data_IF_871604202285
#
_entry.id   IF_871604202285
#
_cell.length_a   1.000
_cell.length_b   1.000
_cell.length_c   1.000
_cell.angle_alpha   90.00
_cell.angle_beta   90.00
_cell.angle_gamma   90.00
#
_symmetry.space_group_name_H-M   'P 1'
#
loop_
_entity.id
_entity.type
_entity.pdbx_description
1 polymer ?
#
# COMPACT_ATOMS: atom_id res chain seq x y z
N UNK A 1 -0.93 -7.09 -15.44
CA UNK A 1 -2.13 -7.50 -16.27
C UNK A 1 -2.93 -7.85 -15.17
N UNK A 2 -4.00 -6.74 -14.51
CA UNK A 2 -4.61 -7.07 -13.56
C UNK A 2 -6.65 -7.75 -14.18
N UNK A 3 -6.41 -8.79 -13.78
CA UNK A 3 -8.07 -9.06 -14.07
C UNK A 3 -9.05 -9.33 -13.00
N UNK A 4 -9.60 -7.64 -12.58
CA UNK A 4 -10.87 -8.21 -11.42
C UNK A 4 -12.04 -7.96 -12.24
N UNK A 5 -12.91 -8.90 -12.75
CA UNK A 5 -14.12 -8.73 -12.72
C UNK A 5 -15.43 -8.03 -11.93
N UNK A 6 -14.83 -8.12 -10.50
CA UNK A 6 -15.77 -8.02 -9.01
C UNK A 6 -16.00 -6.71 -8.72
N UNK A 7 -14.58 -5.83 -9.22
CA UNK A 7 -14.85 -4.39 -9.00
C UNK A 7 -16.19 -3.44 -9.72
N UNK A 8 -16.44 -4.14 -10.33
CA UNK A 8 -17.74 -3.01 -11.25
C UNK A 8 -19.00 -3.23 -11.02
N UNK A 9 -18.99 -4.28 -9.83
CA UNK A 9 -20.58 -4.11 -9.32
C UNK A 9 -21.14 -2.97 -8.57
N UNK A 10 -19.81 -2.29 -7.63
CA UNK A 10 -20.00 -1.32 -6.87
C UNK A 10 -20.19 0.08 -7.87
N UNK A 11 -19.99 -0.23 -8.72
CA UNK A 11 -20.30 1.33 -9.84
C UNK A 11 -21.46 1.89 -9.70
N UNK A 12 -22.59 1.62 -10.07
CA UNK A 12 -23.94 2.15 -9.46
C UNK A 12 -24.20 2.83 -8.50
N UNK A 13 -23.20 2.21 -7.38
CA UNK A 13 -23.53 3.25 -6.27
C UNK A 13 -22.87 4.38 -6.24
N UNK A 14 -21.99 4.89 -7.29
CA UNK A 14 -21.67 6.22 -7.76
C UNK A 14 -23.10 6.94 -8.17
N UNK A 15 -24.01 6.50 -8.14
CA UNK A 15 -25.22 7.28 -8.13
C UNK A 15 -25.72 8.36 -7.09
N UNK A 16 -25.27 7.57 -6.16
CA UNK A 16 -25.54 8.16 -4.68
C UNK A 16 -25.12 9.78 -4.93
N UNK A 17 -24.30 10.22 -5.89
CA UNK A 17 -24.08 11.54 -6.62
C UNK A 17 -25.04 12.77 -6.66
N UNK A 18 -25.89 11.83 -7.30
CA UNK A 18 -27.52 12.12 -7.51
C UNK A 18 -28.25 13.29 -6.20
N UNK A 19 -28.01 12.33 -5.21
CA UNK A 19 -28.32 12.85 -3.96
C UNK A 19 -28.23 14.60 -3.96
N UNK A 20 -27.04 15.44 -4.68
CA UNK A 20 -26.54 16.59 -4.20
C UNK A 20 -27.39 17.42 -5.09
N UNK A 21 -28.59 16.75 -5.75
CA UNK A 21 -29.60 17.82 -6.66
C UNK A 21 -30.76 18.05 -5.66
N UNK A 22 -30.80 17.05 -4.42
CA UNK A 22 -31.58 17.58 -3.61
C UNK A 22 -31.52 18.55 -2.70
N UNK A 23 -31.86 20.03 -2.30
CA UNK A 23 -31.44 20.90 -1.51
C UNK A 23 -31.52 20.62 -0.31
N UNK A 24 -32.34 19.71 0.44
CA UNK A 24 -32.54 19.32 1.52
C UNK A 24 -30.80 18.60 1.59
N UNK A 25 -29.77 17.96 1.11
CA UNK A 25 -28.96 17.56 1.57
C UNK A 25 -27.39 18.17 0.60
N UNK A 26 -27.91 19.33 0.00
CA UNK A 26 -26.79 20.09 0.19
C UNK A 26 -26.26 20.89 1.37
N UNK A 27 -26.28 20.20 2.40
CA UNK A 27 -25.56 20.30 3.41
C UNK A 27 -23.95 20.36 3.73
N UNK A 28 -22.85 21.30 4.36
CA UNK A 28 -22.15 21.03 4.57
C UNK A 28 -21.45 19.80 5.55
N UNK A 29 -22.40 19.23 5.57
CA UNK A 29 -22.27 18.02 6.33
C UNK A 29 -22.35 16.48 5.90
N UNK A 30 -23.66 16.52 4.69
CA UNK A 30 -23.93 15.56 3.72
C UNK A 30 -22.93 15.80 2.65
N UNK A 31 -23.02 17.15 2.04
CA UNK A 31 -22.25 16.94 0.60
C UNK A 31 -20.79 16.32 1.04
N UNK A 32 -19.94 16.55 1.38
CA UNK A 32 -18.51 16.02 1.92
C UNK A 32 -18.00 14.53 1.87
N UNK A 33 -19.69 14.09 2.80
CA UNK A 33 -19.42 13.08 3.11
C UNK A 33 -20.19 11.93 1.64
N UNK A 34 -21.07 12.43 1.12
CA UNK A 34 -21.34 11.87 -0.57
C UNK A 34 -20.63 11.90 -1.38
N UNK A 35 -19.63 13.16 -1.44
CA UNK A 35 -18.32 12.92 -2.64
C UNK A 35 -17.48 12.18 -2.18
N UNK A 36 -17.27 12.05 -0.78
CA UNK A 36 -16.08 11.39 -0.26
C UNK A 36 -16.08 9.53 -1.07
N UNK A 37 -17.13 9.57 -0.47
CA UNK A 37 -17.83 7.99 -0.46
C UNK A 37 -18.13 7.81 -2.48
N UNK A 38 -18.33 8.70 -3.00
CA UNK A 38 -18.81 8.07 -4.12
C UNK A 38 -17.36 8.38 -5.00
N UNK A 39 -16.46 9.32 -4.69
CA UNK A 39 -14.93 9.29 -5.33
C UNK A 39 -14.29 8.36 -4.48
N UNK A 40 -14.17 7.59 -3.36
CA UNK A 40 -13.67 6.35 -2.81
C UNK A 40 -14.41 4.94 -4.25
N UNK A 41 -15.38 4.84 -3.97
CA UNK A 41 -15.77 4.01 -5.31
C UNK A 41 -15.30 4.08 -6.71
N UNK A 42 -14.94 5.16 -6.87
CA UNK A 42 -14.71 5.81 -8.31
C UNK A 42 -13.33 5.48 -8.21
N UNK A 43 -12.39 5.82 -7.63
CA UNK A 43 -10.81 5.49 -7.06
C UNK A 43 -10.59 4.18 -6.98
N UNK A 44 -11.22 3.67 -6.33
CA UNK A 44 -10.98 2.39 -6.20
C UNK A 44 -11.40 1.17 -6.92
N UNK A 45 -12.43 1.58 -8.49
CA UNK A 45 -12.58 1.13 -9.65
C UNK A 45 -11.56 1.53 -10.48
N UNK A 46 -11.25 2.27 -10.43
CA UNK A 46 -9.98 3.53 -11.54
C UNK A 46 -8.93 4.01 -11.06
N UNK A 47 -7.92 2.96 -10.46
CA UNK A 47 -7.09 3.62 -9.37
C UNK A 47 -6.03 3.88 -10.46
N UNK A 48 -6.06 3.93 -11.77
CA UNK A 48 -4.90 4.51 -12.51
C UNK A 48 -5.51 6.38 -12.52
N UNK A 49 -6.57 6.73 -12.32
CA UNK A 49 -6.37 7.99 -11.93
C UNK A 49 -6.54 8.93 -10.86
N UNK A 50 -6.26 8.12 -9.73
CA UNK A 50 -5.55 8.59 -8.51
C UNK A 50 -4.14 8.51 -8.99
N UNK A 51 -3.31 7.71 -9.68
CA UNK A 51 -2.09 7.48 -10.05
C UNK A 51 -1.59 8.67 -10.49
N UNK A 52 -2.13 9.40 -11.47
CA UNK A 52 -1.14 10.20 -11.96
C UNK A 52 -1.22 11.52 -11.36
N UNK A 53 -2.33 11.67 -10.15
CA UNK A 53 -1.99 13.14 -9.01
C UNK A 53 -0.71 12.99 -8.47
N UNK A 54 -0.28 11.58 -8.94
CA UNK A 54 0.78 11.70 -7.74
C UNK A 54 2.32 12.03 -8.70
N UNK A 55 2.68 13.69 -9.00
CA UNK A 55 3.61 13.66 -9.70
C UNK A 55 4.96 13.45 -9.38
N UNK A 56 5.16 12.80 -10.46
CA UNK A 56 6.43 11.07 -10.74
C UNK A 56 5.52 10.13 -9.75
N UNK A 57 5.78 9.14 -10.26
CA UNK A 57 5.26 7.93 -9.74
C UNK A 57 6.41 7.73 -8.51
N UNK A 58 6.60 7.45 -7.63
CA UNK A 58 7.25 7.02 -6.60
C UNK A 58 6.97 5.58 -6.96
N UNK A 59 7.31 4.80 -8.09
CA UNK A 59 7.65 3.77 -8.00
C UNK A 59 8.66 3.11 -7.84
N UNK A 60 8.97 1.98 -7.42
CA UNK A 60 10.01 1.38 -7.21
C UNK A 60 11.17 1.65 -7.53
N UNK A 61 10.88 1.74 -9.11
CA UNK A 61 12.57 2.66 -9.70
C UNK A 61 12.98 3.33 -8.97
N UNK A 62 12.74 4.72 -8.01
CA UNK A 62 13.22 5.44 -7.13
C UNK A 62 13.24 4.60 -5.86
N UNK A 63 13.02 3.99 -5.50
CA UNK A 63 13.36 3.41 -4.50
C UNK A 63 14.45 2.00 -4.75
N UNK A 64 14.97 1.91 -5.58
CA UNK A 64 15.78 0.88 -6.00
C UNK A 64 17.10 1.28 -7.26
N UNK A 65 16.59 2.05 -7.40
CA UNK A 65 17.96 3.11 -8.50
C UNK A 65 18.75 3.90 -7.84
N UNK A 66 18.49 4.35 -6.48
CA UNK A 66 19.38 4.96 -5.26
C UNK A 66 20.32 3.28 -4.63
N UNK A 67 20.89 2.93 -5.94
CA UNK A 67 21.58 1.58 -5.39
C UNK A 67 23.05 2.05 -4.58
N UNK A 68 23.42 3.17 -4.25
CA UNK A 68 23.96 4.16 -3.12
C UNK A 68 23.21 4.24 -2.21
N UNK A 69 22.22 4.42 -1.72
CA UNK A 69 21.48 4.33 -0.44
C UNK A 69 21.06 3.22 0.35
N UNK A 70 20.69 2.13 -0.54
CA UNK A 70 19.81 0.67 -0.48
C UNK A 70 21.00 -0.23 -1.31
N UNK A 71 21.88 -1.16 -0.35
CA UNK A 71 22.58 -1.87 -1.14
C UNK A 71 22.25 -2.75 -1.76
N UNK A 72 21.63 -3.48 -3.09
CA UNK A 72 21.17 -4.50 -3.91
C UNK A 72 20.30 -5.39 -3.24
N UNK A 73 19.16 -5.15 -2.88
CA UNK A 73 18.00 -5.54 -2.23
C UNK A 73 17.08 -6.51 -3.68
N UNK A 74 17.65 -7.89 -3.30
CA UNK A 74 16.70 -8.21 -4.06
C UNK A 74 15.13 -8.87 -3.50
N UNK A 75 14.63 -7.80 -3.66
CA UNK A 75 13.52 -7.90 -2.82
C UNK A 75 12.18 -9.11 -3.52
N UNK A 76 11.50 -9.88 -2.72
CA UNK A 76 10.74 -11.11 -3.48
C UNK A 76 9.52 -9.85 -3.97
N UNK A 77 9.35 -10.44 -4.82
CA UNK A 77 7.75 -10.07 -5.93
C UNK A 77 6.94 -9.96 -4.97
N UNK A 78 6.76 -10.70 -3.97
CA UNK A 78 5.44 -10.82 -3.54
C UNK A 78 5.35 -9.59 -2.31
N UNK A 79 6.43 -9.16 -1.80
CA UNK A 79 6.26 -8.18 -0.76
C UNK A 79 6.04 -7.22 -1.90
N UNK A 80 6.84 -6.58 -2.84
CA UNK A 80 6.40 -5.78 -3.85
C UNK A 80 5.29 -5.36 -4.11
N UNK A 81 4.17 -6.62 -4.52
CA UNK A 81 3.14 -6.55 -5.04
C UNK A 81 1.98 -6.41 -3.26
N UNK A 82 2.32 -6.48 -2.38
CA UNK A 82 1.84 -6.34 -0.90
C UNK A 82 2.32 -4.59 -0.87
N UNK A 83 3.01 -4.20 -0.76
CA UNK A 83 3.19 -2.51 -0.89
C UNK A 83 2.43 -1.88 -1.93
N UNK A 84 2.33 -2.13 -3.16
CA UNK A 84 1.98 -1.45 -4.12
C UNK A 84 0.57 -1.67 -4.12
N UNK A 85 -0.18 -2.88 -3.42
CA UNK A 85 -1.67 -2.99 -2.97
C UNK A 85 -1.83 -1.51 -1.85
N UNK A 86 -0.95 -1.70 -0.68
CA UNK A 86 -1.31 -0.58 0.56
C UNK A 86 -1.02 0.85 -0.13
N UNK A 87 -0.24 1.02 -1.01
CA UNK A 87 0.50 2.54 -1.56
C UNK A 87 -0.86 2.73 -2.35
N UNK A 88 -1.38 1.96 -3.06
CA UNK A 88 -2.75 2.27 -3.79
C UNK A 88 -4.02 2.72 -3.23
N UNK A 89 -4.20 1.92 -1.94
CA UNK A 89 -5.09 1.91 -0.85
C UNK A 89 -5.00 3.31 -0.56
N UNK A 90 -3.69 4.00 0.00
CA UNK A 90 -3.96 5.07 0.78
C UNK A 90 -4.38 6.18 -0.49
N UNK A 91 -3.65 5.92 -1.26
CA UNK A 91 -3.41 7.42 -2.61
C UNK A 91 -5.08 7.31 -2.87
N UNK A 92 -5.91 6.01 -3.15
CA UNK A 92 -7.55 6.33 -2.78
C UNK A 92 -7.80 7.09 -1.67
N UNK A 93 -7.54 6.78 -0.59
CA UNK A 93 -8.22 7.56 0.41
C UNK A 93 -8.23 8.51 0.53
N UNK A 94 -6.58 9.40 0.22
CA UNK A 94 -5.93 10.43 0.16
C UNK A 94 -7.35 11.09 -0.68
N UNK A 95 -6.84 10.94 -1.98
CA UNK A 95 -7.51 11.90 -3.26
C UNK A 95 -9.00 11.65 -2.80
N UNK A 96 -9.64 10.69 -2.31
CA UNK A 96 -11.51 10.97 -1.98
C UNK A 96 -11.45 11.88 -1.00
N UNK A 97 -10.08 12.20 0.23
CA UNK A 97 -10.79 13.03 1.01
C UNK A 97 -10.08 14.56 0.71
N UNK A 98 -9.07 14.43 -0.29
CA UNK A 98 -8.80 16.00 -1.42
C UNK A 98 -10.34 16.06 -2.15
N UNK A 99 -10.92 15.15 -2.51
CA UNK A 99 -12.00 15.66 -3.55
C UNK A 99 -13.20 16.27 -2.48
N UNK A 100 -13.44 15.49 -1.88
CA UNK A 100 -14.49 15.90 -0.48
C UNK A 100 -13.66 17.11 0.09
N UNK A 101 -12.79 17.66 0.53
CA UNK A 101 -12.74 18.84 1.17
C UNK A 101 -12.59 19.73 -0.05
N UNK A 102 -12.45 19.63 -1.40
CA UNK A 102 -12.79 20.51 -2.55
C UNK A 102 -14.26 20.63 -2.80
N UNK A 103 -14.69 19.96 -2.60
CA UNK A 103 -16.70 20.01 -2.46
C UNK A 103 -17.13 21.00 -1.35
N UNK A 104 -16.54 20.62 -0.63
CA UNK A 104 -17.04 21.58 0.96
C UNK A 104 -16.47 23.01 0.59
N UNK A 105 -15.56 23.12 0.13
CA UNK A 105 -14.76 24.90 -0.24
C UNK A 105 -15.83 25.25 -1.57
N UNK A 106 -16.24 24.65 -2.27
CA UNK A 106 -16.79 25.00 -3.67
C UNK A 106 -18.15 25.32 -3.23
N UNK A 107 -18.99 24.18 -2.45
CA UNK A 107 -20.16 24.60 -1.67
C UNK A 107 -20.38 25.78 -1.34
N UNK A 108 -19.28 26.33 -0.15
CA UNK A 108 -19.05 27.89 0.42
C UNK A 108 -18.76 28.91 -0.64
N UNK A 109 -17.92 28.69 -1.62
CA UNK A 109 -18.21 29.54 -2.63
C UNK A 109 -19.17 29.79 -3.73
N UNK A 110 -19.95 28.97 -3.99
CA UNK A 110 -21.33 29.04 -4.58
C UNK A 110 -22.46 29.75 -3.70
N UNK A 111 -22.35 29.79 -2.48
CA UNK A 111 -23.18 30.48 -1.51
C UNK A 111 -22.48 31.89 -1.57
N UNK A 112 -21.44 32.15 -1.71
CA UNK A 112 -20.91 33.52 -1.11
C UNK A 112 -20.42 34.17 -2.90
N UNK A 113 -20.82 35.08 -3.39
CA UNK A 113 -20.46 35.56 -4.47
C UNK A 113 -19.15 35.99 -4.64
N UNK A 114 -18.08 35.07 -5.25
CA UNK A 114 -16.65 35.22 -5.11
C UNK A 114 -15.51 35.34 -6.41
N UNK A 115 -14.70 36.14 -7.08
CA UNK A 115 -14.02 35.96 -7.93
C UNK A 115 -13.57 34.78 -8.45
N UNK A 116 -13.65 34.39 -9.78
CA UNK A 116 -13.20 32.86 -10.31
C UNK A 116 -11.60 32.87 -9.80
N UNK A 117 -10.75 34.23 -9.92
CA UNK A 117 -9.69 33.97 -9.81
C UNK A 117 -9.26 33.62 -8.41
N UNK A 118 -10.16 33.83 -7.33
CA UNK A 118 -9.71 33.77 -5.82
C UNK A 118 -9.96 32.16 -5.91
N UNK A 119 -11.37 31.85 -6.61
CA UNK A 119 -11.64 30.33 -6.16
C UNK A 119 -10.38 29.30 -6.98
N UNK A 120 -10.16 30.08 -8.05
CA UNK A 120 -8.38 29.38 -8.29
C UNK A 120 -7.34 28.88 -7.76
N UNK A 121 -7.31 30.19 -7.12
CA UNK A 121 -6.07 30.60 -6.37
C UNK A 121 -6.19 29.95 -5.04
N UNK A 122 -7.23 29.65 -3.99
CA UNK A 122 -7.68 28.35 -3.35
C UNK A 122 -7.46 27.28 -3.34
N UNK A 123 -8.20 27.02 -4.53
CA UNK A 123 -8.37 25.93 -5.12
C UNK A 123 -6.61 25.21 -5.10
N UNK A 124 -6.02 26.04 -5.76
CA UNK A 124 -4.90 25.51 -6.41
C UNK A 124 -3.66 25.65 -4.99
N UNK A 125 -4.18 26.46 -3.65
CA UNK A 125 -3.33 25.98 -2.69
C UNK A 125 -4.05 24.54 -1.74
N UNK A 126 -4.94 24.69 -1.90
CA UNK A 126 -5.52 23.35 -1.52
C UNK A 126 -5.03 21.94 -2.27
N UNK A 127 -4.82 21.87 -3.27
CA UNK A 127 -4.24 20.93 -3.95
C UNK A 127 -2.97 21.12 -3.85
N UNK A 128 -2.03 21.99 -3.50
CA UNK A 128 -0.45 22.37 -3.04
C UNK A 128 -0.07 21.28 -1.69
N UNK A 129 -1.37 21.92 -0.53
CA UNK A 129 -1.07 21.41 0.91
C UNK A 129 -1.36 19.79 0.70
N UNK A 130 -2.44 19.19 -0.08
CA UNK A 130 -2.46 17.94 -0.61
C UNK A 130 -1.52 17.09 -1.21
N UNK A 131 -1.15 17.69 -1.95
CA UNK A 131 0.48 17.00 -2.40
C UNK A 131 1.61 17.32 -1.74
N UNK A 132 1.60 17.93 -0.92
CA UNK A 132 2.85 17.95 0.16
C UNK A 132 2.01 16.64 1.02
N UNK A 133 1.38 16.86 1.91
CA UNK A 133 0.74 15.20 2.18
C UNK A 133 0.97 14.21 1.90
N UNK A 134 0.43 13.58 0.60
CA UNK A 134 0.70 12.97 0.17
C UNK A 134 2.08 12.31 -0.36
N UNK A 135 2.91 13.33 -0.66
CA UNK A 135 4.37 12.86 -0.43
C UNK A 135 4.67 12.88 0.76
N UNK A 136 4.41 13.17 1.53
CA UNK A 136 4.77 12.55 3.32
C UNK A 136 4.56 11.56 3.68
N UNK A 137 3.18 10.64 3.08
CA UNK A 137 2.24 9.46 3.42
C UNK A 137 3.23 8.51 2.56
N UNK A 138 3.71 8.86 1.37
CA UNK A 138 4.67 8.50 0.32
C UNK A 138 6.01 8.09 1.33
N UNK A 139 6.39 9.03 1.97
CA UNK A 139 7.93 9.17 2.72
C UNK A 139 7.67 8.30 4.14
N UNK A 140 6.61 7.90 4.18
CA UNK A 140 6.11 7.37 5.36
C UNK A 140 5.94 5.95 5.40
N UNK A 141 5.08 5.70 4.14
CA UNK A 141 5.27 4.21 3.41
C UNK A 141 6.66 3.17 3.10
N UNK A 142 7.42 4.01 2.86
CA UNK A 142 8.84 3.86 2.38
C UNK A 142 9.55 3.08 3.94
N UNK A 143 9.41 4.11 4.86
CA UNK A 143 10.05 3.43 5.94
C UNK A 143 9.42 2.82 6.53
N UNK A 144 8.27 2.21 6.94
CA UNK A 144 7.89 0.98 6.82
C UNK A 144 7.52 0.16 6.55
N UNK A 145 8.09 0.14 4.73
CA UNK A 145 9.10 -0.85 4.08
C UNK A 145 9.97 -1.21 4.03
N UNK A 146 10.78 -0.58 4.17
CA UNK A 146 12.07 -0.74 4.92
C UNK A 146 12.48 -1.45 6.21
N UNK A 147 11.24 -1.48 7.01
CA UNK A 147 11.35 -2.20 8.93
C UNK A 147 10.34 -3.61 7.55
N UNK A 148 9.80 -3.59 7.12
CA UNK A 148 9.15 -4.90 6.79
C UNK A 148 9.74 -5.94 6.32
N UNK A 149 11.01 -5.31 5.16
CA UNK A 149 12.03 -6.36 4.62
C UNK A 149 13.37 -6.49 5.46
N UNK A 150 13.37 -5.22 6.40
CA UNK A 150 14.85 -6.11 7.96
C UNK A 150 13.81 -6.98 8.60
N UNK A 151 12.86 -6.85 9.24
CA UNK A 151 12.38 -8.24 9.41
C UNK A 151 11.78 -9.29 9.12
N UNK A 152 11.65 -9.48 7.40
CA UNK A 152 11.92 -10.31 6.71
C UNK A 152 13.09 -11.14 6.46
N UNK A 153 14.31 -10.29 6.40
CA UNK A 153 15.43 -11.06 6.19
C UNK A 153 16.07 -11.32 7.69
N UNK A 154 15.65 -10.56 8.68
CA UNK A 154 15.71 -11.17 10.20
C UNK A 154 15.74 -13.03 10.96
N UNK A 155 13.98 -13.23 9.90
CA UNK A 155 13.59 -14.43 9.85
C UNK A 155 14.07 -15.17 9.42
N UNK A 156 14.74 -14.96 7.76
CA UNK A 156 15.25 -15.96 6.69
C UNK A 156 16.17 -16.70 7.76
N UNK A 157 17.05 -15.40 7.84
CA UNK A 157 18.61 -15.77 8.49
C UNK A 157 18.42 -16.56 9.72
N UNK A 158 17.46 -16.40 10.72
CA UNK A 158 16.91 -17.34 11.90
C UNK A 158 16.30 -18.79 11.72
N UNK A 159 15.72 -18.66 10.72
CA UNK A 159 15.47 -20.02 9.86
C UNK A 159 16.80 -21.13 9.03
N UNK A 160 17.47 -19.97 8.61
CA UNK A 160 18.93 -20.78 7.76
C UNK A 160 19.38 -21.72 9.16
N UNK A 161 19.75 -20.69 10.54
CA UNK A 161 20.33 -21.27 11.54
C UNK A 161 19.78 -22.26 12.12
N UNK A 162 18.32 -22.28 12.22
CA UNK A 162 17.75 -23.65 13.07
C UNK A 162 17.82 -24.99 11.99
N UNK A 163 18.02 -24.28 10.13
CA UNK A 163 18.18 -25.45 9.81
C UNK A 163 19.49 -26.08 9.79
N UNK A 164 20.58 -25.47 9.71
CA UNK A 164 21.96 -25.68 9.60
C UNK A 164 21.89 -26.43 11.51
N UNK A 165 21.54 -25.93 12.32
CA UNK A 165 21.03 -26.81 13.58
C UNK A 165 20.57 -28.31 13.33
N UNK A 166 20.00 -28.64 12.95
CA UNK A 166 18.94 -29.57 12.72
C UNK A 166 19.88 -30.66 12.23
N UNK A 167 19.96 -29.98 11.00
CA UNK A 167 21.25 -30.85 10.03
C UNK A 167 22.35 -31.74 10.83
N UNK A 168 23.26 -30.89 11.53
CA UNK A 168 24.16 -31.03 12.69
C UNK A 168 23.89 -32.43 13.42
N UNK A 169 22.61 -31.84 14.46
CA UNK A 169 21.92 -32.97 14.86
C UNK A 169 21.73 -34.24 14.40
N UNK A 170 21.18 -34.44 12.92
CA UNK A 170 20.74 -35.50 12.26
C UNK A 170 21.95 -36.33 11.66
N UNK A 171 22.88 -35.40 11.98
CA UNK A 171 24.44 -36.23 11.18
C UNK A 171 25.29 -36.77 12.44
N UNK A 172 24.94 -35.92 13.70
CA UNK A 172 25.62 -36.62 15.08
C UNK A 172 24.98 -37.85 15.35
N UNK A 173 23.31 -37.80 15.43
CA UNK A 173 22.89 -38.92 15.83
C UNK A 173 22.65 -40.03 14.60
N UNK A 174 22.92 -39.97 13.30
CA UNK A 174 23.46 -40.98 12.14
C UNK A 174 24.88 -41.56 13.10
N UNK A 175 26.22 -40.82 12.71
CA UNK A 175 27.44 -41.34 13.24
C UNK A 175 27.27 -41.89 14.44
N UNK A 176 26.34 -41.59 15.30
CA UNK A 176 25.74 -42.54 17.01
C UNK A 176 25.33 -43.49 16.79
N UNK A 177 24.42 -43.64 15.83
CA UNK A 177 24.08 -45.13 15.38
C UNK A 177 24.66 -45.94 14.72
N UNK A 178 25.31 -45.50 14.17
CA UNK A 178 26.39 -46.30 12.82
C UNK A 178 27.43 -46.31 13.81
N UNK A 179 27.94 -45.92 14.83
CA UNK A 179 29.23 -46.79 15.55
C UNK A 179 28.56 -48.04 17.16
N UNK A 180 27.22 -47.53 17.41
CA UNK A 180 26.51 -48.51 18.22
C UNK A 180 26.60 -49.89 17.31
N UNK A 181 25.99 -49.70 16.27
CA UNK A 181 25.95 -51.16 15.45
C UNK A 181 27.41 -51.81 14.87
N UNK A 182 28.20 -50.73 14.76
CA UNK A 182 30.00 -51.46 14.64
C UNK A 182 30.17 -51.90 15.86
N UNK A 183 30.23 -51.70 17.27
CA UNK A 183 30.11 -52.20 18.39
C UNK A 183 29.09 -53.03 18.81
N UNK A 184 28.21 -53.50 18.23
CA UNK A 184 27.65 -54.98 18.24
C UNK A 184 28.77 -56.21 18.00
N UNK A 185 29.18 -56.73 18.69
CA UNK A 185 30.20 -58.26 18.43
C UNK A 185 29.65 -58.79 17.48
N UNK A 186 30.21 -59.79 16.14
CA UNK A 186 29.72 -60.65 15.25
C UNK A 186 29.65 -62.01 16.25
N UNK A 187 27.91 -62.21 16.26
CA UNK A 187 27.83 -63.52 16.77
C UNK A 187 28.52 -64.44 16.25
N UNK A 188 29.62 -65.13 16.99
CA UNK A 188 30.53 -66.44 16.55
C UNK A 188 29.46 -67.29 15.69
N UNK A 189 29.16 -67.24 14.95
CA UNK A 189 28.29 -68.30 14.06
C UNK A 189 30.04 -69.40 14.44
N UNK A 190 29.87 -70.72 15.59
CA UNK A 190 30.53 -71.80 15.33
C UNK A 190 29.97 -72.69 14.19
#
# INVERSE_FOLDING_TARGET
MYKIEKKRLFLPLILIMFLILIEEVRDFVYVPIIVFISFSILFWNYPWLVYRTVSKPFYYEDLFIDETKLPNYQISNKIKKKFENVLIYILIITNSLLVSALSDYWLYRITHITNLFQIAGVTGGIIKIFQILNNLLCRFLLKIMKRCVNDEKEKENKLEELRKEKEIELKNAFWNKTINVVKRPRANTE
#
